data_IF_795611956699
#
_entry.id   IF_795611956699
#
_cell.length_a   1.000
_cell.length_b   1.000
_cell.length_c   1.000
_cell.angle_alpha   90.00
_cell.angle_beta   90.00
_cell.angle_gamma   90.00
#
_symmetry.space_group_name_H-M   'P 1'
#
loop_
_entity.id
_entity.type
_entity.pdbx_description
1 polymer ?
#
# COMPACT_ATOMS: atom_id res chain seq x y z
N UNK A 1 3.64 -27.80 -53.08
CA UNK A 1 3.63 -27.78 -52.07
C UNK A 1 2.15 -27.83 -51.52
N UNK A 2 1.59 -28.96 -51.31
CA UNK A 2 0.48 -28.85 -51.24
C UNK A 2 -0.03 -28.36 -49.76
N UNK A 3 -0.28 -27.46 -49.31
CA UNK A 3 -0.86 -26.89 -48.20
C UNK A 3 -2.27 -26.86 -47.60
N UNK A 4 -2.99 -27.09 -48.60
CA UNK A 4 -4.29 -27.33 -48.37
C UNK A 4 -4.99 -28.69 -47.35
N UNK A 5 -4.08 -29.66 -46.79
CA UNK A 5 -4.70 -30.80 -46.29
C UNK A 5 -4.21 -30.96 -44.61
N UNK A 6 -3.31 -30.08 -44.26
CA UNK A 6 -2.88 -29.72 -42.92
C UNK A 6 -2.61 -28.89 -42.06
N UNK A 7 -4.58 -28.44 -41.91
CA UNK A 7 -4.87 -27.19 -41.14
C UNK A 7 -4.21 -26.78 -39.87
N UNK A 8 -3.84 -27.88 -39.00
CA UNK A 8 -2.90 -27.55 -37.75
C UNK A 8 -1.20 -27.07 -38.40
N UNK A 9 -0.78 -27.78 -39.68
CA UNK A 9 0.41 -27.53 -40.00
C UNK A 9 0.54 -25.68 -40.50
N UNK A 10 -0.63 -25.91 -41.50
CA UNK A 10 -0.77 -24.23 -41.89
C UNK A 10 -1.02 -22.97 -40.88
N UNK A 11 -1.67 -23.73 -39.85
CA UNK A 11 -2.05 -23.01 -38.43
C UNK A 11 -0.82 -22.69 -37.15
N UNK A 12 0.17 -23.60 -37.34
CA UNK A 12 1.67 -24.03 -36.97
C UNK A 12 2.38 -22.33 -37.44
N UNK A 13 2.33 -22.85 -38.67
CA UNK A 13 3.45 -22.09 -39.72
C UNK A 13 2.94 -20.27 -39.97
N UNK A 14 1.32 -20.26 -39.47
CA UNK A 14 0.92 -18.83 -39.72
C UNK A 14 1.40 -18.07 -38.52
N UNK A 15 1.50 -19.09 -37.07
CA UNK A 15 1.69 -18.20 -36.08
C UNK A 15 3.39 -18.32 -35.79
N UNK A 16 4.30 -19.20 -36.63
CA UNK A 16 6.09 -18.45 -36.53
C UNK A 16 5.93 -17.42 -37.39
N UNK A 17 4.89 -17.34 -38.48
CA UNK A 17 5.52 -15.99 -39.38
C UNK A 17 4.96 -14.87 -38.56
N UNK A 18 3.77 -14.81 -37.91
CA UNK A 18 3.64 -13.80 -36.88
C UNK A 18 4.49 -13.54 -35.45
N UNK A 19 4.99 -14.74 -35.08
CA UNK A 19 6.07 -14.18 -34.24
C UNK A 19 7.16 -13.51 -35.10
N UNK A 20 7.87 -14.22 -36.16
CA UNK A 20 8.76 -13.61 -36.09
C UNK A 20 8.77 -12.18 -36.90
N UNK A 21 7.29 -11.54 -37.03
CA UNK A 21 7.19 -10.22 -37.50
C UNK A 21 7.45 -9.51 -36.55
N UNK A 22 6.36 -9.56 -35.48
CA UNK A 22 6.11 -8.91 -34.02
C UNK A 22 7.57 -9.08 -33.00
N UNK A 23 8.20 -9.94 -33.16
CA UNK A 23 9.86 -10.31 -32.69
C UNK A 23 10.95 -9.22 -33.48
N UNK A 24 10.82 -9.24 -34.85
CA UNK A 24 11.46 -7.77 -35.41
C UNK A 24 11.36 -6.67 -35.54
N UNK A 25 9.77 -6.62 -34.97
CA UNK A 25 9.46 -4.93 -35.07
C UNK A 25 9.61 -4.94 -33.58
N UNK A 26 9.27 -5.41 -32.49
CA UNK A 26 9.65 -4.86 -30.95
C UNK A 26 11.40 -5.06 -31.00
N UNK A 27 11.88 -6.35 -31.38
CA UNK A 27 13.27 -6.07 -31.45
C UNK A 27 14.04 -4.86 -32.07
N UNK A 28 13.95 -4.52 -32.78
CA UNK A 28 14.22 -3.09 -33.36
C UNK A 28 13.81 -1.85 -32.61
N UNK A 29 12.42 -2.05 -32.18
CA UNK A 29 12.30 -0.72 -31.47
C UNK A 29 12.99 -0.74 -30.10
N UNK A 30 13.56 -1.87 -29.24
CA UNK A 30 14.13 -1.59 -28.42
C UNK A 30 15.58 -1.37 -28.36
N UNK A 31 16.22 -1.50 -29.41
CA UNK A 31 17.33 -1.13 -30.20
C UNK A 31 17.93 0.12 -30.30
N UNK A 32 16.67 0.80 -30.83
CA UNK A 32 16.77 2.38 -30.64
C UNK A 32 16.49 2.83 -29.89
N UNK A 33 15.54 2.32 -28.73
CA UNK A 33 15.24 2.77 -27.78
C UNK A 33 16.42 3.34 -26.64
N UNK A 34 17.49 1.75 -26.83
CA UNK A 34 18.85 1.74 -25.90
C UNK A 34 20.01 2.67 -26.19
N UNK A 35 19.69 3.36 -27.17
CA UNK A 35 20.62 4.70 -27.90
C UNK A 35 20.24 6.13 -27.46
N UNK A 36 19.25 6.06 -27.50
CA UNK A 36 18.53 6.86 -26.78
C UNK A 36 17.94 7.40 -25.56
N UNK A 37 18.19 6.76 -24.50
CA UNK A 37 17.74 6.77 -23.00
C UNK A 37 20.02 6.56 -22.89
N UNK A 38 21.08 6.57 -23.42
CA UNK A 38 22.36 6.36 -22.92
C UNK A 38 22.66 5.33 -22.01
N UNK A 39 21.60 4.29 -21.90
CA UNK A 39 22.57 2.69 -21.50
C UNK A 39 23.61 1.99 -22.62
N UNK A 40 24.90 2.99 -22.67
CA UNK A 40 25.47 2.11 -23.38
C UNK A 40 27.32 2.81 -22.86
N UNK A 41 26.79 4.23 -21.76
CA UNK A 41 28.43 4.89 -21.09
C UNK A 41 29.21 3.80 -20.23
N UNK A 42 29.93 2.89 -20.95
CA UNK A 42 30.99 2.37 -20.05
C UNK A 42 31.36 3.70 -18.80
N UNK A 43 30.97 3.85 -18.05
CA UNK A 43 31.26 4.82 -17.26
C UNK A 43 32.43 4.49 -16.66
N UNK A 44 33.93 4.44 -17.40
CA UNK A 44 35.17 4.25 -16.44
C UNK A 44 35.38 5.40 -15.46
N UNK A 45 35.00 4.89 -14.58
CA UNK A 45 34.95 5.14 -12.88
C UNK A 45 36.80 5.99 -12.62
N UNK A 46 37.15 7.34 -13.17
CA UNK A 46 38.42 7.35 -12.89
C UNK A 46 37.91 7.32 -11.20
N UNK A 47 39.21 6.66 -10.65
CA UNK A 47 39.59 6.83 -9.35
C UNK A 47 40.36 7.88 -9.46
N UNK A 48 39.57 8.78 -8.33
CA UNK A 48 40.23 10.45 -7.98
C UNK A 48 41.09 9.62 -6.58
N UNK A 49 42.29 9.50 -6.13
CA UNK A 49 42.61 9.39 -4.76
C UNK A 49 42.31 10.47 -3.93
N UNK A 50 41.01 10.56 -3.29
CA UNK A 50 40.65 11.48 -2.35
C UNK A 50 41.36 11.38 -0.82
N UNK A 51 42.03 11.90 -0.55
CA UNK A 51 42.64 11.92 0.86
C UNK A 51 41.26 11.55 1.93
N UNK A 52 41.71 10.26 3.21
CA UNK A 52 40.55 9.86 3.98
C UNK A 52 40.07 11.24 4.37
N UNK A 53 39.19 11.65 4.55
CA UNK A 53 38.19 12.45 5.34
C UNK A 53 38.26 12.12 6.84
N UNK A 54 38.75 12.72 7.94
CA UNK A 54 38.79 13.02 9.06
C UNK A 54 37.07 13.07 9.61
N UNK A 55 36.04 11.75 9.72
CA UNK A 55 34.56 11.90 9.86
C UNK A 55 35.12 12.46 11.70
N UNK A 56 34.82 13.51 12.31
CA UNK A 56 34.84 14.07 13.55
C UNK A 56 33.29 14.17 13.95
N UNK A 57 32.96 13.08 14.79
CA UNK A 57 31.57 12.87 15.34
C UNK A 57 31.77 13.55 16.85
N UNK A 58 30.21 14.42 16.98
CA UNK A 58 30.34 15.62 17.90
C UNK A 58 29.46 14.32 19.16
N UNK A 59 30.55 14.43 20.12
CA UNK A 59 29.94 13.62 21.34
C UNK A 59 28.04 14.24 21.33
N UNK A 60 27.29 13.19 21.75
CA UNK A 60 25.96 13.07 21.99
C UNK A 60 26.15 13.93 23.57
N UNK A 61 25.15 14.66 23.88
CA UNK A 61 24.86 15.45 25.32
C UNK A 61 23.53 14.91 25.01
N UNK A 62 23.36 14.22 26.97
CA UNK A 62 22.69 14.28 27.63
C UNK A 62 21.32 15.20 27.56
N UNK A 63 20.12 14.29 26.81
CA UNK A 63 19.39 15.05 26.67
C UNK A 63 18.59 15.11 28.23
N UNK A 64 18.53 15.40 29.32
CA UNK A 64 18.23 16.09 30.45
C UNK A 64 16.78 15.91 30.31
N UNK A 65 16.02 14.20 30.78
CA UNK A 65 14.70 13.98 31.02
C UNK A 65 14.37 15.17 32.24
N UNK A 66 13.27 15.93 31.63
CA UNK A 66 12.57 16.86 32.60
C UNK A 66 11.21 16.32 32.04
N UNK A 67 10.92 15.48 33.34
CA UNK A 67 9.58 15.05 32.94
C UNK A 67 8.72 16.15 33.36
N UNK A 68 7.44 16.09 32.34
CA UNK A 68 6.23 16.92 32.65
C UNK A 68 5.53 16.25 33.96
N UNK A 69 5.41 17.31 34.91
CA UNK A 69 4.40 16.96 36.37
C UNK A 69 2.86 16.08 35.83
N UNK A 70 2.84 14.96 36.66
CA UNK A 70 1.24 14.72 36.35
C UNK A 70 0.24 15.19 36.12
N UNK A 71 -0.61 15.60 34.88
CA UNK A 71 -2.07 16.02 34.92
C UNK A 71 -2.62 15.20 35.36
N UNK A 72 -3.91 15.80 36.23
CA UNK A 72 -4.82 14.83 36.97
C UNK A 72 -5.71 13.84 36.17
N UNK A 73 -6.00 13.03 36.60
CA UNK A 73 -6.65 11.82 35.74
C UNK A 73 -8.06 12.64 35.15
N UNK A 74 -8.64 13.00 34.50
CA UNK A 74 -9.92 13.15 33.52
C UNK A 74 -10.56 11.43 33.36
N UNK A 75 -11.25 11.59 34.55
CA UNK A 75 -12.42 10.17 34.35
C UNK A 75 -12.85 10.39 32.89
N UNK A 76 -12.71 8.70 32.23
CA UNK A 76 -13.38 8.62 31.13
C UNK A 76 -14.81 8.45 31.78
N UNK A 77 -15.76 9.20 31.07
CA UNK A 77 -16.99 9.45 31.19
C UNK A 77 -17.32 7.73 30.21
N UNK A 78 -18.55 6.61 30.68
CA UNK A 78 -18.34 5.64 29.71
C UNK A 78 -19.61 6.15 28.84
N UNK A 79 -18.98 6.41 27.88
CA UNK A 79 -20.56 6.73 26.42
C UNK A 79 -20.43 5.07 26.21
N UNK A 80 -21.49 4.76 26.09
CA UNK A 80 -22.50 3.84 25.53
C UNK A 80 -22.06 2.98 24.60
N UNK A 81 -21.26 1.68 24.76
CA UNK A 81 -21.18 0.91 23.30
C UNK A 81 -22.46 0.68 23.04
N UNK A 82 -23.17 0.94 21.94
CA UNK A 82 -24.26 0.07 21.38
C UNK A 82 -24.34 0.00 19.65
N UNK A 83 -23.46 -1.00 19.66
CA UNK A 83 -24.39 -1.75 18.41
C UNK A 83 -23.42 -3.23 18.72
N UNK A 84 -24.49 -4.44 19.32
CA UNK A 84 -24.04 -5.82 18.87
C UNK A 84 -24.31 -6.13 17.94
N UNK A 85 -23.21 -5.90 16.88
CA UNK A 85 -23.25 -5.95 15.52
C UNK A 85 -23.36 -7.47 15.09
N UNK A 86 -23.72 -8.33 14.09
CA UNK A 86 -23.35 -9.59 14.23
C UNK A 86 -22.32 -9.41 14.19
N UNK A 87 -21.28 -10.77 14.95
CA UNK A 87 -20.44 -10.96 14.44
C UNK A 87 -19.60 -11.33 13.41
N UNK A 88 -19.28 -10.38 13.08
CA UNK A 88 -18.83 -10.10 11.16
C UNK A 88 -17.14 -10.73 11.28
N UNK A 89 -17.37 -11.80 10.12
CA UNK A 89 -16.16 -12.61 9.96
C UNK A 89 -14.65 -11.48 9.94
N UNK A 90 -15.19 -10.34 9.60
CA UNK A 90 -13.90 -9.36 9.41
C UNK A 90 -14.41 -8.28 9.86
N UNK A 91 -13.58 -7.92 11.17
CA UNK A 91 -14.11 -6.46 12.09
C UNK A 91 -13.18 -5.11 11.51
N UNK A 92 -13.81 -3.94 12.16
CA UNK A 92 -13.01 -2.76 12.02
C UNK A 92 -12.85 -1.84 12.81
N UNK A 93 -11.95 -1.35 13.43
CA UNK A 93 -11.95 -0.21 15.03
C UNK A 93 -10.87 0.61 14.51
N UNK A 94 -11.49 2.02 15.39
CA UNK A 94 -10.33 2.66 15.46
C UNK A 94 -10.41 3.37 17.27
N UNK A 95 -9.24 3.93 17.72
CA UNK A 95 -9.22 4.33 18.84
C UNK A 95 -9.35 5.97 19.12
N UNK A 96 -9.86 6.72 18.07
CA UNK A 96 -9.75 8.04 18.07
C UNK A 96 -10.69 8.13 16.83
N UNK A 97 -11.91 8.78 17.84
CA UNK A 97 -13.23 9.16 16.46
C UNK A 97 -13.04 10.48 16.10
N UNK A 98 -11.89 11.57 16.92
CA UNK A 98 -11.56 13.24 16.07
C UNK A 98 -10.07 12.82 15.93
N UNK A 99 -9.60 13.92 15.59
CA UNK A 99 -8.01 13.62 14.90
C UNK A 99 -7.95 14.90 14.55
N UNK A 100 -6.64 15.83 14.63
CA UNK A 100 -6.19 16.82 13.68
C UNK A 100 -6.29 16.49 12.22
N UNK A 101 -6.28 17.57 11.00
CA UNK A 101 -5.79 17.47 10.04
C UNK A 101 -4.18 16.51 9.74
N UNK A 102 -4.27 16.02 8.84
CA UNK A 102 -2.89 15.15 8.79
C UNK A 102 -2.38 14.50 9.87
N UNK A 103 -3.19 14.45 11.05
CA UNK A 103 -3.02 13.39 12.15
C UNK A 103 -3.53 11.92 11.96
N UNK A 104 -2.44 10.99 12.46
CA UNK A 104 -2.63 9.18 12.27
C UNK A 104 -4.00 8.79 12.98
N UNK A 105 -4.45 8.07 12.37
CA UNK A 105 -5.89 7.81 12.32
C UNK A 105 -5.23 6.18 12.42
N UNK A 106 -5.44 5.25 14.05
CA UNK A 106 -5.31 4.07 13.93
C UNK A 106 -6.08 3.26 13.56
N UNK A 107 -6.24 2.47 12.65
CA UNK A 107 -7.31 1.74 12.21
C UNK A 107 -6.67 0.02 12.56
N UNK A 108 -7.33 -0.82 13.64
CA UNK A 108 -7.05 -2.20 13.92
C UNK A 108 -8.70 -2.85 13.83
N UNK A 109 -8.38 -4.26 13.57
CA UNK A 109 -9.43 -5.39 13.41
C UNK A 109 -9.06 -6.78 13.65
N UNK A 110 -9.62 -7.46 13.47
CA UNK A 110 -9.26 -9.05 13.33
C UNK A 110 -10.04 -9.68 12.20
N UNK A 111 -9.70 -10.74 11.73
CA UNK A 111 -9.88 -11.19 10.60
C UNK A 111 -9.67 -12.69 10.77
N UNK A 112 -10.40 -13.89 12.07
CA UNK A 112 -10.10 -15.06 12.00
C UNK A 112 -9.57 -16.35 10.71
N UNK A 113 -10.65 -15.82 9.53
CA UNK A 113 -10.65 -16.47 8.59
C UNK A 113 -9.51 -16.53 7.31
N UNK A 114 -9.04 -15.40 7.67
CA UNK A 114 -8.89 -14.31 6.56
C UNK A 114 -6.43 -13.97 6.90
N UNK A 115 -6.12 -15.20 7.34
CA UNK A 115 -5.14 -15.92 7.63
C UNK A 115 -4.03 -15.68 5.85
N UNK A 116 -3.46 -14.51 6.55
CA UNK A 116 -2.36 -14.14 4.96
C UNK A 116 -2.94 -12.92 4.13
N UNK A 117 -4.47 -13.06 4.27
CA UNK A 117 -5.37 -12.16 3.66
C UNK A 117 -4.46 -10.25 3.11
N UNK A 118 -4.52 -9.97 1.74
CA UNK A 118 -4.56 -8.60 1.79
C UNK A 118 -5.51 -7.84 2.05
N UNK A 119 -5.85 -6.82 2.80
CA UNK A 119 -7.05 -6.04 3.22
C UNK A 119 -6.84 -4.44 2.15
N UNK A 120 -7.92 -4.29 1.64
CA UNK A 120 -7.60 -2.79 1.04
C UNK A 120 -8.18 -1.96 1.98
N UNK A 121 -7.75 -0.27 2.63
CA UNK A 121 -8.60 0.61 3.23
C UNK A 121 -9.36 1.01 1.99
N UNK A 122 -10.71 1.87 2.41
CA UNK A 122 -11.66 2.00 1.61
C UNK A 122 -11.90 3.47 2.13
N UNK A 123 -12.09 4.26 1.30
CA UNK A 123 -13.00 5.39 2.05
C UNK A 123 -14.34 5.75 1.34
N UNK A 124 -15.43 6.25 2.02
CA UNK A 124 -16.78 6.91 1.60
C UNK A 124 -16.85 8.09 1.11
N UNK A 125 -16.66 8.05 -0.52
CA UNK A 125 -16.98 9.44 -1.21
C UNK A 125 -17.88 9.49 -2.23
N UNK A 126 -18.60 10.46 -1.97
CA UNK A 126 -19.96 10.74 -2.69
C UNK A 126 -21.10 9.73 -2.99
N UNK A 127 -20.59 9.09 -1.70
CA UNK A 127 -21.82 8.04 -1.46
C UNK A 127 -21.38 6.52 -2.40
N UNK A 128 -19.91 6.62 -2.65
CA UNK A 128 -19.12 5.75 -3.10
C UNK A 128 -18.00 4.61 -2.66
N UNK A 129 -17.76 3.45 -2.22
CA UNK A 129 -16.33 3.36 -1.37
C UNK A 129 -15.09 2.98 -2.38
N UNK A 130 -14.26 4.04 -2.32
CA UNK A 130 -12.92 3.92 -3.35
C UNK A 130 -11.81 3.73 -2.25
N UNK A 131 -10.85 3.19 -3.64
CA UNK A 131 -9.56 2.64 -2.77
C UNK A 131 -8.71 3.69 -1.86
N UNK A 132 -8.71 3.69 -0.61
CA UNK A 132 -7.69 4.51 -0.11
C UNK A 132 -5.74 3.78 -0.35
N UNK A 133 -5.12 4.46 -0.26
CA UNK A 133 -3.78 4.05 -0.83
C UNK A 133 -3.13 3.75 0.63
N UNK A 134 -3.75 2.60 1.11
CA UNK A 134 -3.33 1.91 2.54
C UNK A 134 -4.05 0.21 2.04
N UNK A 135 -2.89 -0.53 2.09
CA UNK A 135 -3.24 -2.05 2.13
C UNK A 135 -2.18 -2.26 3.41
N UNK A 136 -2.87 -3.63 3.89
CA UNK A 136 -2.44 -4.27 5.50
C UNK A 136 -2.77 -5.75 4.89
N UNK A 137 -1.77 -6.40 5.54
CA UNK A 137 -1.75 -8.08 5.84
C UNK A 137 -2.14 -8.30 6.89
N UNK A 138 -3.64 -9.44 7.05
CA UNK A 138 -3.56 -10.27 8.24
C UNK A 138 -2.29 -11.07 8.85
N UNK A 139 -2.55 -11.51 10.29
CA UNK A 139 -1.26 -12.27 10.19
C UNK A 139 -2.14 -12.85 12.21
N UNK A 140 -2.14 -13.59 12.74
CA UNK A 140 -2.78 -14.27 13.57
C UNK A 140 -4.09 -14.06 13.65
N UNK A 141 -4.74 -13.67 12.58
CA UNK A 141 -5.96 -13.27 12.79
C UNK A 141 -6.54 -12.00 13.43
N UNK A 142 -5.38 -11.10 12.81
CA UNK A 142 -5.74 -9.82 13.34
C UNK A 142 -4.65 -8.99 12.40
N UNK A 143 -5.07 -7.60 12.38
CA UNK A 143 -4.19 -6.56 11.31
C UNK A 143 -4.24 -5.02 12.13
N UNK A 144 -3.50 -4.54 12.02
CA UNK A 144 -3.29 -3.35 12.39
C UNK A 144 -2.52 -2.49 11.05
N UNK A 145 -2.90 -1.10 11.02
CA UNK A 145 -2.58 0.05 10.17
C UNK A 145 -3.41 0.99 10.33
N UNK A 146 -3.13 2.34 9.33
CA UNK A 146 -2.99 3.55 10.03
C UNK A 146 -3.55 4.49 8.64
N UNK A 147 -4.24 5.66 8.41
CA UNK A 147 -4.59 6.65 7.65
C UNK A 147 -3.93 8.02 8.00
N UNK A 148 -3.56 8.61 7.06
CA UNK A 148 -3.55 10.29 7.22
C UNK A 148 -4.03 11.07 6.00
N UNK A 149 -4.63 11.70 6.79
CA UNK A 149 -5.93 12.80 5.63
C UNK A 149 -6.30 13.94 6.19
N UNK A 150 -5.91 14.66 4.99
CA UNK A 150 -5.92 16.52 5.59
C UNK A 150 -7.88 16.76 4.74
N UNK A 151 -8.47 15.76 4.59
CA UNK A 151 -10.01 16.23 4.41
C UNK A 151 -10.61 16.50 5.52
N UNK A 152 -10.79 17.59 6.07
CA UNK A 152 -12.45 18.00 7.24
C UNK A 152 -13.30 17.30 7.45
N UNK A 153 -13.93 17.17 8.64
CA UNK A 153 -15.32 17.12 8.51
C UNK A 153 -15.15 14.77 8.70
N UNK A 154 -16.10 14.35 8.70
CA UNK A 154 -16.35 12.89 9.12
C UNK A 154 -16.16 12.05 8.04
N UNK A 155 -14.82 11.28 8.04
CA UNK A 155 -14.49 10.56 7.36
C UNK A 155 -14.65 9.07 7.78
N UNK A 156 -15.41 7.79 6.55
CA UNK A 156 -16.15 7.10 6.73
C UNK A 156 -14.76 6.27 6.11
N UNK A 157 -14.47 5.03 7.16
CA UNK A 157 -13.15 4.09 6.66
C UNK A 157 -14.22 2.81 6.72
N UNK A 158 -13.41 2.10 5.85
CA UNK A 158 -13.72 -0.03 5.85
C UNK A 158 -12.93 -0.54 5.75
N UNK A 159 -12.22 -1.87 5.71
CA UNK A 159 -11.29 -2.85 5.02
C UNK A 159 -12.50 -3.58 4.14
N UNK A 160 -12.12 -4.15 2.78
CA UNK A 160 -12.03 -4.82 2.07
C UNK A 160 -11.08 -6.27 1.44
N UNK A 161 -10.83 -7.82 1.90
CA UNK A 161 -10.36 -8.83 1.26
C UNK A 161 -10.61 -8.40 -0.52
N UNK A 162 -9.13 -8.25 -0.23
CA UNK A 162 -8.80 -8.15 -2.12
C UNK A 162 -9.28 -9.67 -2.86
N UNK A 163 -9.22 -10.37 -2.25
CA UNK A 163 -9.19 -11.88 -3.25
C UNK A 163 -10.96 -12.27 -2.66
N UNK A 164 -11.78 -12.42 -1.47
CA UNK A 164 -12.48 -12.85 -1.38
C UNK A 164 -13.63 -11.86 -1.29
N UNK A 165 -13.30 -10.64 -1.47
CA UNK A 165 -14.62 -8.87 -1.17
C UNK A 165 -15.29 -9.30 0.15
N UNK A 166 -14.92 -9.92 1.04
CA UNK A 166 -15.33 -9.78 2.23
C UNK A 166 -14.97 -8.12 2.82
N UNK A 167 -16.54 -7.72 3.25
CA UNK A 167 -16.26 -6.37 4.04
C UNK A 167 -16.27 -6.04 5.33
N UNK A 168 -15.80 -5.60 5.89
CA UNK A 168 -15.80 -4.74 7.51
C UNK A 168 -16.66 -4.00 7.55
N UNK A 169 -17.12 -3.78 9.00
CA UNK A 169 -18.01 -2.71 9.36
C UNK A 169 -17.30 -1.32 9.06
N UNK A 170 -17.93 -0.31 9.51
CA UNK A 170 -17.81 1.01 9.01
C UNK A 170 -17.27 1.86 9.94
N UNK A 171 -16.20 2.33 9.81
CA UNK A 171 -15.71 3.42 11.11
C UNK A 171 -15.88 5.08 10.57
N UNK A 172 -16.70 5.70 11.75
CA UNK A 172 -16.28 7.30 11.26
C UNK A 172 -15.48 7.78 12.11
N UNK A 173 -14.24 8.51 11.50
CA UNK A 173 -13.34 9.38 12.48
C UNK A 173 -13.62 10.84 11.75
N UNK A 174 -13.90 12.11 12.48
CA UNK A 174 -13.79 13.16 12.38
C UNK A 174 -12.66 14.20 12.50
N UNK A 175 -11.93 14.46 11.27
CA UNK A 175 -10.96 15.67 11.24
C UNK A 175 -11.34 17.06 11.22
N UNK A 176 -10.03 18.02 11.98
CA UNK A 176 -10.52 19.31 11.96
C UNK A 176 -11.44 19.96 13.19
#
# INVERSE_FOLDING_TARGET
MDTEKRPVLTGLLALVGVAVVIGLLGGLAVMVGVQATGIGGTSSASSGEEAPATFNLPRPSDTGTTAPAPEEPVEPTEGESTSEAPVEALSLTTSRQSVSPMQQIDLTGTYQSGEGAILQVQRLEDGAWIDFPVTVSVSGGSFATYVLTGRTGPNQFRVVDTDSEVVSNEVTVTVG
#
